data_IF_613929543496
#
_entry.id   IF_613929543496
#
_cell.length_a   1.000
_cell.length_b   1.000
_cell.length_c   1.000
_cell.angle_alpha   90.00
_cell.angle_beta   90.00
_cell.angle_gamma   90.00
#
_symmetry.space_group_name_H-M   'P 1'
#
loop_
_entity.id
_entity.type
_entity.pdbx_description
1 polymer ?
#
# COMPACT_ATOMS: atom_id res chain seq x y z
N UNK A 1 -37.62 -2.30 1.42
CA UNK A 1 -36.56 -2.23 1.30
C UNK A 1 -35.65 -3.26 2.15
N UNK A 2 -35.19 -4.33 1.95
CA UNK A 2 -34.42 -5.63 2.54
C UNK A 2 -32.92 -4.70 3.37
N UNK A 3 -33.08 -4.29 4.42
CA UNK A 3 -31.64 -3.75 5.34
C UNK A 3 -30.43 -4.78 4.68
N UNK A 4 -29.74 -3.93 4.72
CA UNK A 4 -28.10 -5.21 4.54
C UNK A 4 -27.59 -5.67 5.61
N UNK A 5 -27.47 -6.88 5.85
CA UNK A 5 -26.81 -7.53 7.09
C UNK A 5 -25.25 -7.55 6.80
N UNK A 6 -24.78 -7.54 8.08
CA UNK A 6 -23.83 -7.40 8.23
C UNK A 6 -23.28 -8.65 8.20
N UNK A 7 -22.01 -9.28 7.91
CA UNK A 7 -21.56 -10.67 7.92
C UNK A 7 -20.33 -10.65 8.56
N UNK A 8 -19.69 -11.74 9.26
CA UNK A 8 -18.17 -12.09 8.86
C UNK A 8 -18.33 -13.97 9.36
N UNK A 9 -17.08 -14.37 8.60
CA UNK A 9 -17.46 -15.99 8.30
C UNK A 9 -18.57 -16.52 7.72
N UNK A 10 -19.35 -15.87 7.01
CA UNK A 10 -20.90 -16.13 6.38
C UNK A 10 -21.83 -16.61 7.98
N UNK A 11 -21.67 -15.59 8.56
CA UNK A 11 -23.10 -15.96 9.53
C UNK A 11 -23.14 -13.89 9.64
N UNK A 12 -24.43 -13.85 10.08
CA UNK A 12 -24.81 -12.77 10.18
C UNK A 12 -25.00 -12.17 11.46
N UNK A 13 -23.87 -10.79 12.10
CA UNK A 13 -23.31 -10.77 12.59
C UNK A 13 -24.02 -9.01 13.06
N UNK A 14 -23.90 -8.58 14.37
CA UNK A 14 -23.97 -7.23 14.81
C UNK A 14 -23.36 -5.96 13.99
N UNK A 15 -23.30 -4.94 14.34
CA UNK A 15 -22.03 -3.67 14.03
C UNK A 15 -21.36 -3.63 14.64
N UNK A 16 -21.65 -3.72 15.72
CA UNK A 16 -20.35 -4.11 16.85
C UNK A 16 -19.62 -5.21 16.54
N UNK A 17 -20.08 -6.49 16.76
CA UNK A 17 -19.28 -7.59 16.44
C UNK A 17 -18.55 -7.47 15.31
N UNK A 18 -18.95 -6.83 13.62
CA UNK A 18 -18.74 -6.81 12.10
C UNK A 18 -17.48 -5.83 12.41
N UNK A 19 -17.71 -4.69 13.06
CA UNK A 19 -16.45 -3.75 13.59
C UNK A 19 -15.27 -3.87 14.46
N UNK A 20 -15.01 -4.87 15.14
CA UNK A 20 -14.35 -5.98 15.88
C UNK A 20 -13.42 -6.56 15.01
N UNK A 21 -14.78 -7.09 13.84
CA UNK A 21 -14.16 -8.54 13.65
C UNK A 21 -12.56 -7.52 12.33
N UNK A 22 -13.29 -6.20 11.60
CA UNK A 22 -12.52 -5.44 10.59
C UNK A 22 -11.24 -5.23 11.75
N UNK A 23 -11.38 -4.44 12.88
CA UNK A 23 -10.35 -4.37 13.81
C UNK A 23 -9.27 -5.28 13.39
N UNK A 24 -9.41 -5.76 14.15
CA UNK A 24 -9.23 -7.26 14.43
C UNK A 24 -8.01 -8.16 13.42
N UNK A 25 -8.28 -7.86 11.72
CA UNK A 25 -8.12 -8.09 10.78
C UNK A 25 -7.08 -7.16 10.17
N UNK A 26 -7.83 -5.80 10.82
CA UNK A 26 -6.36 -4.57 10.26
C UNK A 26 -5.40 -4.60 11.03
N UNK A 27 -5.63 -5.14 12.16
CA UNK A 27 -4.18 -4.84 13.37
C UNK A 27 -3.65 -6.14 13.47
N UNK A 28 -3.69 -7.07 12.43
CA UNK A 28 -3.27 -8.46 12.54
C UNK A 28 -1.60 -8.91 12.08
N UNK A 29 -0.81 -8.33 12.93
CA UNK A 29 0.54 -7.94 12.70
C UNK A 29 1.33 -9.60 11.80
N UNK A 30 1.67 -9.35 11.00
CA UNK A 30 2.14 -10.35 10.12
C UNK A 30 3.60 -10.40 10.73
N UNK A 31 4.19 -11.50 11.40
CA UNK A 31 5.45 -11.62 11.73
C UNK A 31 6.49 -12.73 10.68
N UNK A 32 7.41 -11.60 10.35
CA UNK A 32 8.27 -12.00 9.24
C UNK A 32 9.70 -11.88 9.81
N UNK A 33 10.71 -13.20 9.39
CA UNK A 33 11.60 -13.23 9.67
C UNK A 33 12.74 -12.70 8.94
N UNK A 34 13.18 -11.17 9.11
CA UNK A 34 13.78 -10.68 7.87
C UNK A 34 15.43 -10.25 8.58
N UNK A 35 16.37 -11.12 7.74
CA UNK A 35 17.81 -10.73 7.92
C UNK A 35 17.95 -9.42 7.20
N UNK A 36 18.73 -8.56 8.29
CA UNK A 36 19.31 -7.33 7.99
C UNK A 36 20.73 -7.33 7.77
N UNK A 37 21.15 -6.41 7.15
CA UNK A 37 22.45 -6.53 6.93
C UNK A 37 23.65 -5.56 8.47
N UNK A 38 24.36 -5.75 9.23
CA UNK A 38 24.96 -5.23 10.31
C UNK A 38 24.84 -3.49 10.15
N UNK A 39 25.22 -3.19 9.14
CA UNK A 39 25.53 -1.26 9.09
C UNK A 39 24.28 -0.91 9.33
N UNK A 40 23.23 -1.65 8.40
CA UNK A 40 21.59 -1.47 8.20
C UNK A 40 21.13 -1.28 9.83
N UNK A 41 21.10 -2.37 10.56
CA UNK A 41 21.12 -2.73 11.77
C UNK A 41 21.34 -1.73 12.57
N UNK A 42 22.69 -1.42 12.82
CA UNK A 42 23.01 -0.31 13.25
C UNK A 42 22.51 0.86 12.95
N UNK A 43 22.38 1.07 12.11
CA UNK A 43 21.36 2.63 11.76
C UNK A 43 20.02 2.95 12.08
N UNK A 44 19.05 1.17 11.99
CA UNK A 44 18.21 1.55 13.11
C UNK A 44 18.12 1.80 14.16
N UNK A 45 18.86 0.90 14.97
CA UNK A 45 19.57 1.32 16.64
C UNK A 45 20.09 2.68 17.10
N UNK A 46 20.39 3.37 15.82
CA UNK A 46 21.00 4.74 16.50
C UNK A 46 19.71 5.47 16.62
N UNK A 47 18.76 5.47 15.34
CA UNK A 47 17.43 6.20 15.04
C UNK A 47 16.73 5.99 15.80
N UNK A 48 16.53 4.60 16.31
CA UNK A 48 14.78 4.09 17.35
C UNK A 48 15.80 4.85 18.37
N UNK A 49 14.85 5.20 19.44
CA UNK A 49 15.08 4.82 21.03
C UNK A 49 14.96 3.51 21.20
N UNK A 50 15.50 2.62 22.40
CA UNK A 50 15.79 1.16 22.46
C UNK A 50 14.46 0.68 22.29
N UNK A 51 13.43 1.11 22.86
CA UNK A 51 11.86 0.34 22.70
C UNK A 51 11.15 0.78 21.60
N UNK A 52 11.30 1.44 20.37
CA UNK A 52 10.87 1.89 19.00
C UNK A 52 11.29 0.75 18.02
N UNK A 53 12.09 0.07 17.88
CA UNK A 53 13.06 -0.51 16.45
C UNK A 53 12.10 -0.99 15.25
N UNK A 54 10.88 -1.88 16.03
CA UNK A 54 10.33 -2.43 15.02
C UNK A 54 9.13 -1.27 14.55
N UNK A 55 8.93 -0.24 15.32
CA UNK A 55 7.74 0.90 14.66
C UNK A 55 8.40 1.72 13.68
N UNK A 56 10.03 1.92 13.76
CA UNK A 56 11.10 2.47 12.77
C UNK A 56 11.01 1.89 11.69
N UNK A 57 11.16 0.27 11.61
CA UNK A 57 11.24 -0.32 10.88
C UNK A 57 10.16 -0.38 9.95
N UNK A 58 8.96 -0.85 10.34
CA UNK A 58 7.54 -0.87 9.69
C UNK A 58 6.87 0.78 9.06
N UNK A 59 7.47 2.10 10.16
CA UNK A 59 7.33 3.44 8.72
C UNK A 59 8.37 3.36 7.54
N UNK A 60 9.59 3.20 7.13
CA UNK A 60 10.39 3.32 6.50
C UNK A 60 10.23 2.09 5.47
N UNK A 61 9.59 0.98 5.44
CA UNK A 61 9.18 0.78 5.11
C UNK A 61 7.88 0.34 3.73
N UNK A 62 7.05 1.25 4.67
CA UNK A 62 5.98 2.05 4.62
C UNK A 62 6.06 3.00 3.26
N UNK A 63 7.17 4.14 3.72
CA UNK A 63 7.33 5.26 2.99
C UNK A 63 8.24 4.81 1.95
N UNK A 64 8.70 3.58 1.72
CA UNK A 64 9.89 2.85 0.70
C UNK A 64 8.48 2.36 -0.26
N UNK A 65 7.60 1.31 0.03
CA UNK A 65 6.41 1.26 -0.99
C UNK A 65 5.80 2.15 -1.32
N UNK A 66 5.30 3.30 -0.40
CA UNK A 66 4.33 4.23 -1.17
C UNK A 66 5.58 5.24 -1.96
N UNK A 67 7.04 5.26 -2.09
CA UNK A 67 7.51 6.01 -3.03
C UNK A 67 7.42 4.81 -4.41
N UNK A 68 7.89 3.66 -4.61
CA UNK A 68 7.84 2.93 -5.70
C UNK A 68 6.60 2.80 -5.98
N UNK A 69 5.42 2.71 -5.38
CA UNK A 69 4.07 2.55 -6.45
C UNK A 69 3.67 4.13 -6.92
N UNK A 70 4.59 5.00 -6.16
CA UNK A 70 4.04 6.53 -6.48
C UNK A 70 5.51 6.93 -7.86
N UNK A 71 6.36 5.95 -7.93
CA UNK A 71 7.02 6.16 -9.06
C UNK A 71 6.62 5.50 -10.02
N UNK A 72 6.28 4.44 -10.04
CA UNK A 72 5.20 3.94 -10.82
C UNK A 72 3.62 4.13 -11.99
N UNK A 73 3.65 4.73 -10.90
CA UNK A 73 2.03 5.72 -10.83
C UNK A 73 2.65 6.49 -12.08
N UNK A 74 3.51 7.26 -11.91
CA UNK A 74 4.19 8.45 -12.51
C UNK A 74 4.52 7.63 -13.90
N UNK A 75 5.15 6.83 -13.99
CA UNK A 75 5.59 6.37 -15.38
C UNK A 75 4.64 5.62 -16.04
N UNK A 76 3.36 5.19 -15.22
CA UNK A 76 2.84 4.64 -16.17
C UNK A 76 1.39 5.99 -16.88
N UNK A 77 1.71 6.82 -16.22
CA UNK A 77 0.74 8.20 -16.42
C UNK A 77 1.57 8.96 -17.60
N UNK A 78 2.97 9.03 -17.33
CA UNK A 78 4.09 9.44 -18.55
C UNK A 78 4.27 8.89 -19.69
N UNK A 79 3.56 7.35 -19.56
CA UNK A 79 3.95 6.56 -20.73
C UNK A 79 2.78 6.73 -21.44
N UNK A 80 1.34 6.56 -20.95
CA UNK A 80 -0.12 6.70 -20.92
C UNK A 80 -0.40 7.83 -21.84
N UNK A 81 0.01 9.04 -21.42
CA UNK A 81 0.09 10.19 -22.07
C UNK A 81 1.00 10.34 -23.36
N UNK A 82 1.79 9.98 -22.86
CA UNK A 82 2.92 9.87 -24.58
C UNK A 82 2.38 9.16 -25.66
N UNK A 83 1.62 7.86 -25.26
CA UNK A 83 0.89 7.16 -26.22
C UNK A 83 -0.20 7.89 -26.50
N UNK A 84 -1.49 8.59 -26.06
CA UNK A 84 -2.27 9.11 -26.32
C UNK A 84 -1.72 10.00 -27.09
N UNK A 85 -0.60 11.23 -27.06
CA UNK A 85 -0.24 12.24 -27.93
C UNK A 85 0.55 12.00 -29.06
N UNK A 86 0.89 10.57 -29.20
CA UNK A 86 1.47 9.75 -30.45
C UNK A 86 0.24 9.58 -31.28
N UNK A 87 -0.80 9.09 -30.51
CA UNK A 87 -1.97 8.50 -31.41
C UNK A 87 -2.24 9.46 -32.52
N UNK A 88 -3.21 10.82 -31.12
CA UNK A 88 -3.40 11.81 -31.83
C UNK A 88 -2.85 12.97 -32.94
N UNK A 89 -1.60 12.55 -32.96
CA UNK A 89 -0.90 13.13 -34.11
C UNK A 89 -0.45 12.39 -35.11
N UNK A 90 -0.53 10.93 -35.25
CA UNK A 90 -0.79 10.06 -36.44
C UNK A 90 -2.29 10.04 -36.54
N UNK A 91 -3.23 10.58 -36.40
CA UNK A 91 -4.46 10.46 -37.19
C UNK A 91 -4.72 11.79 -37.60
N UNK A 92 -4.01 13.09 -37.50
CA UNK A 92 -4.03 13.78 -37.72
C UNK A 92 -3.20 14.47 -39.52
N UNK A 93 -2.79 13.29 -39.62
CA UNK A 93 -2.06 13.51 -41.16
C UNK A 93 -2.42 12.48 -42.39
N UNK A 94 -3.48 12.04 -42.12
CA UNK A 94 -3.95 11.28 -43.49
C UNK A 94 -5.76 11.89 -43.75
N UNK A 95 -5.61 13.45 -43.95
CA UNK A 95 -6.19 14.11 -44.78
C UNK A 95 -5.69 15.24 -45.21
N UNK A 96 -4.78 14.72 -45.90
CA UNK A 96 -4.24 16.11 -46.96
C UNK A 96 -4.44 15.47 -48.46
#
# INVERSE_FOLDING_TARGET
MKKARLRVGLKDVSLEEWQASVRKRLNESVNLNITLEPDIAAWFKRRAEITEFNGLINSILREAIHSKELEEALRKLTHGELQHVLLTSFDGNTKG
#
